data_IF_717348977009
#
_entry.id   IF_717348977009
#
_cell.length_a   1.000
_cell.length_b   1.000
_cell.length_c   1.000
_cell.angle_alpha   90.00
_cell.angle_beta   90.00
_cell.angle_gamma   90.00
#
_symmetry.space_group_name_H-M   'P 1'
#
loop_
_entity.id
_entity.type
_entity.pdbx_description
1 polymer ?
#
# COMPACT_ATOMS: atom_id res chain seq x y z
N UNK A 1 -0.92 8.03 5.69
CA UNK A 1 0.41 7.85 4.74
C UNK A 1 -0.76 9.26 3.69
N UNK A 2 -1.67 9.51 3.35
CA UNK A 2 -1.55 10.68 2.41
C UNK A 2 -1.46 12.10 3.11
N UNK A 3 -1.59 12.49 4.62
CA UNK A 3 -1.26 13.50 5.24
C UNK A 3 0.38 13.69 5.34
N UNK A 4 1.00 12.53 5.52
CA UNK A 4 2.34 12.90 5.40
C UNK A 4 2.86 13.05 3.98
N UNK A 5 2.26 12.68 2.91
CA UNK A 5 2.74 13.16 1.82
C UNK A 5 2.92 14.40 1.65
N UNK A 6 1.43 15.04 1.49
CA UNK A 6 1.18 15.94 1.54
C UNK A 6 2.20 17.14 2.10
N UNK A 7 2.42 17.19 3.44
CA UNK A 7 2.94 17.89 4.41
C UNK A 7 4.63 17.81 3.73
N UNK A 8 4.67 16.38 3.10
CA UNK A 8 6.48 16.48 2.82
C UNK A 8 6.36 17.29 1.05
N UNK A 9 5.29 17.38 0.34
CA UNK A 9 5.09 18.17 -1.02
C UNK A 9 5.29 19.69 -0.41
N UNK A 10 4.63 20.06 0.71
CA UNK A 10 5.03 21.73 1.24
C UNK A 10 6.63 21.80 1.13
N UNK A 11 7.26 20.84 1.86
CA UNK A 11 8.94 20.97 1.51
C UNK A 11 9.59 20.78 0.69
N UNK A 12 9.18 19.81 -0.39
CA UNK A 12 10.06 19.02 -1.17
C UNK A 12 9.51 19.16 -2.69
N UNK A 13 8.63 20.13 -2.37
CA UNK A 13 7.62 19.77 -3.85
C UNK A 13 6.53 19.32 -4.25
N UNK A 14 6.37 18.76 -5.67
CA UNK A 14 5.10 17.55 -6.20
C UNK A 14 5.82 16.69 -5.99
N UNK A 15 5.47 15.58 -5.67
CA UNK A 15 5.76 14.18 -5.52
C UNK A 15 6.35 13.36 -7.09
N UNK A 16 5.94 14.15 -8.22
CA UNK A 16 6.85 13.60 -9.62
C UNK A 16 8.23 14.67 -9.21
N UNK A 17 8.25 15.34 -8.39
CA UNK A 17 10.03 15.79 -8.46
C UNK A 17 11.10 15.29 -7.52
N UNK A 18 10.11 14.16 -6.93
CA UNK A 18 11.07 13.68 -5.54
C UNK A 18 12.20 12.61 -6.06
N UNK A 19 13.22 12.85 -5.24
CA UNK A 19 14.31 11.61 -5.32
C UNK A 19 13.40 9.76 -5.37
N UNK A 20 13.06 9.81 -6.20
CA UNK A 20 12.57 8.67 -5.67
C UNK A 20 13.10 7.30 -6.63
N UNK A 21 13.73 6.35 -6.35
CA UNK A 21 14.63 4.75 -6.73
C UNK A 21 13.95 4.55 -8.78
N UNK A 22 14.77 5.02 -9.39
CA UNK A 22 14.53 4.72 -10.62
C UNK A 22 14.66 3.53 -11.53
N UNK A 23 15.26 2.75 -10.42
CA UNK A 23 15.99 1.70 -10.99
C UNK A 23 14.49 0.30 -11.09
N UNK A 24 14.66 -0.73 -11.51
CA UNK A 24 13.84 -1.89 -11.51
C UNK A 24 14.09 -2.92 -10.19
N UNK A 25 14.76 -2.49 -9.49
CA UNK A 25 15.57 -3.03 -8.05
C UNK A 25 15.55 -1.80 -6.94
N UNK A 26 15.70 -2.44 -5.78
CA UNK A 26 15.70 -2.06 -4.98
C UNK A 26 16.84 -2.44 -3.80
N UNK A 27 16.93 -1.54 -2.58
CA UNK A 27 17.70 -1.84 -1.48
C UNK A 27 16.89 -1.57 -0.29
N UNK A 28 17.93 -2.47 0.73
CA UNK A 28 16.73 -1.70 2.17
C UNK A 28 17.73 -0.17 2.49
N UNK A 29 18.80 0.28 1.75
CA UNK A 29 19.40 1.46 2.03
C UNK A 29 18.46 2.09 1.17
N UNK A 30 18.60 1.81 0.11
CA UNK A 30 17.30 3.18 -0.78
C UNK A 30 16.16 3.29 -0.27
N UNK A 31 15.40 2.15 0.08
CA UNK A 31 14.33 2.47 0.79
C UNK A 31 14.08 3.34 2.13
N UNK A 32 14.88 2.53 3.03
CA UNK A 32 15.13 3.52 4.62
C UNK A 32 15.45 4.95 4.15
N UNK A 33 16.38 5.55 3.34
CA UNK A 33 16.83 6.58 3.22
C UNK A 33 15.67 7.60 2.76
N UNK A 34 14.46 7.10 1.36
CA UNK A 34 13.51 7.88 0.65
C UNK A 34 12.27 7.46 2.55
N UNK A 35 12.43 6.89 2.90
CA UNK A 35 11.35 7.35 4.26
C UNK A 35 12.16 8.20 5.11
N UNK A 36 13.24 7.95 5.61
CA UNK A 36 13.73 8.84 6.54
C UNK A 36 13.89 10.80 6.05
N UNK A 37 13.85 10.30 4.80
CA UNK A 37 13.65 12.10 3.84
C UNK A 37 12.49 12.53 3.80
N UNK A 38 11.53 11.53 3.11
CA UNK A 38 10.26 12.32 2.72
C UNK A 38 9.04 11.56 3.79
N UNK A 39 9.03 10.69 4.47
CA UNK A 39 8.32 10.14 4.89
C UNK A 39 8.45 10.61 6.71
N UNK A 40 9.29 9.95 7.29
CA UNK A 40 9.54 10.02 9.02
C UNK A 40 9.26 11.19 9.75
N UNK A 41 9.78 12.60 8.92
CA UNK A 41 9.65 13.75 9.75
C UNK A 41 7.83 14.28 10.10
N UNK A 42 7.10 13.83 9.62
CA UNK A 42 5.89 14.22 9.04
C UNK A 42 4.59 13.11 9.86
N UNK A 43 5.58 12.07 10.38
CA UNK A 43 5.04 11.01 11.39
C UNK A 43 5.10 10.95 13.02
N UNK A 44 3.92 11.55 14.11
CA UNK A 44 4.26 11.69 15.25
C UNK A 44 5.27 10.65 15.76
N UNK A 45 5.00 9.62 15.55
CA UNK A 45 6.09 8.28 15.55
C UNK A 45 5.92 7.18 14.57
N UNK A 46 7.02 6.91 14.11
CA UNK A 46 7.59 5.95 13.29
C UNK A 46 8.49 5.19 13.45
N UNK A 47 8.68 4.16 13.77
CA UNK A 47 9.14 3.51 14.15
C UNK A 47 9.83 1.94 13.50
N UNK A 48 11.09 2.05 12.84
CA UNK A 48 11.41 1.39 12.23
C UNK A 48 11.56 -0.62 13.15
N UNK A 49 10.49 -1.46 12.26
CA UNK A 49 10.57 -2.61 13.14
C UNK A 49 11.50 -3.72 12.10
N UNK A 50 11.59 -3.68 11.11
CA UNK A 50 12.35 -5.04 10.19
C UNK A 50 12.84 -4.52 8.36
N UNK A 51 13.35 -5.20 8.38
CA UNK A 51 14.07 -5.34 6.99
C UNK A 51 13.00 -6.14 5.61
N UNK A 52 11.84 -5.65 4.98
CA UNK A 52 11.08 -5.77 4.29
C UNK A 52 10.23 -7.17 4.38
N UNK A 53 10.34 -8.68 3.72
CA UNK A 53 9.60 -9.66 4.08
C UNK A 53 10.76 -10.65 4.79
N UNK A 54 11.61 -10.21 5.47
CA UNK A 54 12.48 -10.94 5.74
C UNK A 54 12.27 -11.71 7.04
N UNK A 55 11.05 -11.05 7.98
CA UNK A 55 10.85 -11.43 9.03
C UNK A 55 9.41 -12.67 8.94
N UNK A 56 9.53 -13.90 8.68
CA UNK A 56 8.81 -14.79 7.89
C UNK A 56 7.85 -15.29 8.79
N UNK A 57 7.24 -14.03 9.83
CA UNK A 57 5.82 -14.11 10.70
C UNK A 57 5.27 -13.14 9.66
N UNK A 58 5.90 -12.27 9.06
CA UNK A 58 4.84 -11.53 8.04
C UNK A 58 5.04 -11.33 7.21
N UNK A 59 4.33 -12.53 6.39
CA UNK A 59 4.18 -12.53 4.42
C UNK A 59 3.97 -11.67 3.91
N UNK A 60 3.81 -10.48 4.54
CA UNK A 60 2.84 -9.06 4.16
C UNK A 60 3.55 -8.21 3.82
N UNK A 61 5.18 -8.23 3.79
CA UNK A 61 6.39 -6.68 3.11
C UNK A 61 5.74 -6.73 1.45
N UNK A 62 5.77 -5.32 1.46
CA UNK A 62 5.72 -5.09 0.24
C UNK A 62 6.75 -5.47 -0.87
N UNK A 63 7.61 -6.10 -0.11
CA UNK A 63 9.04 -6.72 -1.16
C UNK A 63 10.01 -7.44 0.31
N UNK A 64 11.61 -8.22 -0.16
CA UNK A 64 11.99 -8.67 0.08
C UNK A 64 12.91 -7.34 0.83
N UNK A 65 13.46 -6.26 0.17
CA UNK A 65 14.02 -5.23 0.45
C UNK A 65 13.26 -3.89 0.74
N UNK A 66 12.05 -3.96 1.53
CA UNK A 66 11.54 -2.96 1.64
C UNK A 66 11.51 -2.38 3.16
N UNK A 67 11.02 -1.75 3.76
CA UNK A 67 11.02 -1.01 5.06
C UNK A 67 9.51 -1.32 5.70
N UNK A 68 9.31 -1.78 6.45
CA UNK A 68 8.58 -1.82 7.77
C UNK A 68 8.21 -0.78 9.12
N UNK A 69 6.99 0.25 9.20
CA UNK A 69 7.23 0.64 10.16
C UNK A 69 5.73 0.30 10.82
N UNK A 70 6.13 0.73 12.75
CA UNK A 70 4.99 0.59 13.40
C UNK A 70 4.52 2.01 13.49
N UNK A 71 3.62 2.48 13.60
CA UNK A 71 3.28 3.25 14.30
C UNK A 71 2.46 3.83 15.84
N UNK A 72 2.21 5.05 16.39
CA UNK A 72 1.48 4.49 17.50
C UNK A 72 0.44 3.90 17.84
N UNK A 73 -0.21 4.04 17.29
CA UNK A 73 -1.52 3.21 17.06
C UNK A 73 -2.18 1.74 16.57
N UNK A 74 -0.67 1.54 16.39
CA UNK A 74 -0.09 -0.47 15.93
C UNK A 74 -0.46 -0.53 14.66
N UNK A 75 -0.59 0.42 13.62
CA UNK A 75 -1.22 0.04 12.53
C UNK A 75 0.67 0.29 11.57
N UNK A 76 1.01 -0.89 10.82
CA UNK A 76 2.37 -1.24 10.14
C UNK A 76 2.19 -0.71 8.68
N UNK A 77 3.23 -0.21 8.43
CA UNK A 77 3.82 0.76 6.90
C UNK A 77 4.15 -0.05 6.49
N UNK A 78 4.64 -0.98 5.57
CA UNK A 78 5.57 -1.61 4.62
C UNK A 78 5.64 -0.77 3.43
N UNK A 79 7.41 -0.17 3.26
CA UNK A 79 7.37 0.20 1.75
C UNK A 79 8.76 0.26 1.22
N UNK A 80 8.60 0.42 0.05
CA UNK A 80 9.53 0.34 -1.03
C UNK A 80 9.43 0.99 -2.10
N UNK A 81 10.67 1.82 -2.67
CA UNK A 81 10.81 2.32 -4.12
C UNK A 81 11.55 1.83 -5.22
N UNK A 82 10.82 1.66 -6.30
CA UNK A 82 11.37 0.76 -7.42
C UNK A 82 10.66 2.05 -8.87
N UNK A 83 10.94 1.97 -9.67
CA UNK A 83 10.77 2.76 -11.44
C UNK A 83 10.08 3.85 -11.41
N UNK A 84 10.48 4.73 -10.02
CA UNK A 84 9.83 6.19 -9.86
C UNK A 84 8.68 5.79 -9.40
N UNK A 85 8.25 5.21 -8.43
CA UNK A 85 7.12 4.51 -7.89
C UNK A 85 7.16 4.13 -6.20
N UNK A 86 6.62 5.11 -5.45
CA UNK A 86 6.53 4.16 -4.34
C UNK A 86 5.39 3.18 -3.75
N UNK A 87 5.34 2.38 -2.89
CA UNK A 87 5.13 1.08 -2.87
C UNK A 87 4.76 0.70 -1.74
N UNK A 88 3.22 1.02 -1.11
CA UNK A 88 2.86 1.14 0.11
C UNK A 88 1.94 -0.16 0.31
N UNK A 89 1.89 -0.98 1.54
CA UNK A 89 1.21 -1.58 2.01
C UNK A 89 1.06 -1.16 3.69
N UNK A 90 -0.29 -0.94 3.83
CA UNK A 90 -0.94 -0.23 5.23
C UNK A 90 -1.55 -1.44 5.59
N UNK A 91 -1.58 -1.77 6.87
CA UNK A 91 -1.97 -3.25 8.04
C UNK A 91 -2.35 -2.23 8.87
N UNK A 92 -3.84 -2.53 9.32
CA UNK A 92 -4.50 -1.61 10.33
C UNK A 92 -4.45 -2.50 11.42
N UNK A 93 -4.61 -4.14 11.45
CA UNK A 93 -4.63 -4.81 12.19
C UNK A 93 -3.04 -5.35 13.35
N UNK A 94 -2.03 -4.80 12.41
CA UNK A 94 -0.57 -4.65 13.03
C UNK A 94 -0.44 -5.87 13.56
N UNK A 95 0.20 -6.14 14.59
CA UNK A 95 0.73 -7.43 15.29
C UNK A 95 -0.67 -8.29 15.87
N UNK A 96 -2.26 -8.13 16.14
CA UNK A 96 -2.72 -8.88 16.06
C UNK A 96 -3.33 -9.79 14.35
N UNK A 97 -2.96 -11.07 14.71
CA UNK A 97 -3.09 -12.03 13.61
C UNK A 97 -4.94 -12.70 13.34
N UNK A 98 -5.39 -12.87 12.06
CA UNK A 98 -4.72 -12.98 11.30
C UNK A 98 -4.46 -11.68 10.57
N UNK A 99 -3.12 -11.62 9.29
CA UNK A 99 -3.77 -10.29 8.45
C UNK A 99 -3.98 -10.32 7.26
N UNK A 100 -5.20 -9.66 6.18
CA UNK A 100 -5.61 -10.33 5.37
C UNK A 100 -5.53 -9.22 4.41
N UNK A 101 -5.22 -9.52 2.93
CA UNK A 101 -5.68 -8.18 1.83
C UNK A 101 -6.92 -7.76 1.98
N UNK A 102 -7.09 -6.51 1.93
CA UNK A 102 -8.54 -6.15 1.66
C UNK A 102 -9.35 -6.22 2.87
N UNK A 103 -8.80 -6.94 4.14
CA UNK A 103 -9.51 -6.68 5.07
C UNK A 103 -9.02 -5.60 6.35
N UNK A 104 -7.53 -6.35 6.55
CA UNK A 104 -6.84 -5.07 7.25
C UNK A 104 -5.54 -4.70 6.52
N UNK A 105 -5.35 -4.85 5.13
CA UNK A 105 -3.90 -4.87 4.47
C UNK A 105 -4.21 -4.11 3.50
N UNK A 106 -4.15 -2.88 3.60
CA UNK A 106 -4.77 -1.84 2.21
C UNK A 106 -3.32 -1.64 1.17
N UNK A 107 -3.10 -1.42 -0.32
CA UNK A 107 -2.13 -1.69 -1.01
C UNK A 107 -2.72 -0.38 -1.82
N UNK A 108 -1.29 0.46 -1.48
CA UNK A 108 -1.40 1.65 -2.35
C UNK A 108 -0.04 1.64 -3.32
N UNK A 109 -0.14 2.24 -4.10
CA UNK A 109 1.35 3.02 -4.84
C UNK A 109 1.32 4.60 -5.51
N UNK A 110 2.29 4.98 -5.79
CA UNK A 110 1.82 6.49 -7.09
C UNK A 110 2.25 6.11 -8.58
N UNK A 111 1.98 4.97 -8.89
CA UNK A 111 2.27 4.83 -10.12
C UNK A 111 0.99 5.56 -11.66
N UNK A 112 0.02 6.00 -10.70
CA UNK A 112 -0.77 7.09 -11.41
C UNK A 112 -0.34 8.49 -11.16
N UNK A 113 0.80 8.78 -10.50
CA UNK A 113 1.35 9.99 -10.48
C UNK A 113 0.91 10.41 -9.06
N UNK A 114 -0.04 9.33 -8.43
CA UNK A 114 -0.20 10.29 -7.35
C UNK A 114 -0.40 9.05 -5.91
N UNK A 115 -0.50 9.25 -4.98
CA UNK A 115 -1.04 8.07 -3.79
C UNK A 115 -2.33 7.38 -3.78
N UNK A 116 -2.14 6.60 -4.55
CA UNK A 116 -3.47 5.78 -5.16
C UNK A 116 -3.42 4.04 -4.61
N UNK A 117 -5.02 3.78 -4.58
CA UNK A 117 -5.13 1.97 -4.33
C UNK A 117 -4.59 1.76 -5.48
N UNK A 118 -3.90 0.44 -5.03
CA UNK A 118 -2.75 -0.12 -6.07
C UNK A 118 -3.78 -0.88 -6.95
N UNK A 119 -3.85 -1.02 -8.46
CA UNK A 119 -4.44 -1.34 -9.56
C UNK A 119 -5.80 -0.12 -9.55
N UNK A 120 -5.77 0.98 -9.34
CA UNK A 120 -6.34 1.94 -9.41
C UNK A 120 -6.44 2.44 -11.38
N UNK A 121 -8.18 2.75 -11.34
CA UNK A 121 -8.06 3.30 -12.62
C UNK A 121 -9.00 4.49 -12.79
N UNK A 122 -9.39 5.05 -13.48
CA UNK A 122 -9.79 6.50 -13.72
C UNK A 122 -11.77 5.93 -13.69
N UNK A 123 -12.65 6.00 -13.65
CA UNK A 123 -14.32 5.70 -13.34
C UNK A 123 -14.80 4.71 -13.07
N UNK A 124 -13.43 3.83 -12.32
CA UNK A 124 -14.06 2.75 -11.81
C UNK A 124 -15.27 2.99 -10.68
N UNK A 125 -16.23 2.42 -10.96
CA UNK A 125 -17.50 1.82 -10.11
C UNK A 125 -17.65 0.87 -9.16
N UNK A 126 -18.60 1.21 -7.97
CA UNK A 126 -18.34 0.43 -6.90
C UNK A 126 -18.58 -1.22 -7.40
N UNK A 127 -19.39 -1.48 -8.40
CA UNK A 127 -20.00 -2.65 -9.24
C UNK A 127 -18.58 -2.93 -9.92
N UNK A 128 -17.56 -2.44 -10.49
CA UNK A 128 -16.68 -2.80 -11.44
C UNK A 128 -15.24 -3.46 -10.38
N UNK A 129 -15.24 -2.73 -8.93
CA UNK A 129 -14.28 -3.34 -8.21
C UNK A 129 -15.28 -4.76 -7.46
N UNK A 130 -16.20 -4.78 -7.27
CA UNK A 130 -16.70 -6.00 -6.60
C UNK A 130 -16.32 -7.35 -7.82
N UNK A 131 -16.97 -7.23 -9.18
CA UNK A 131 -17.27 -7.94 -10.25
C UNK A 131 -15.49 -8.68 -10.40
N UNK A 132 -14.71 -6.94 -10.31
CA UNK A 132 -13.45 -7.55 -11.18
C UNK A 132 -13.18 -6.96 -12.20
N UNK A 133 -11.81 -6.37 -12.22
CA UNK A 133 -11.80 -5.76 -13.60
C UNK A 133 -10.00 -6.04 -14.08
N UNK A 134 -9.70 -5.67 -15.05
CA UNK A 134 -8.09 -5.71 -15.90
C UNK A 134 -7.48 -4.09 -15.99
N UNK A 135 -6.57 -4.66 -14.99
CA UNK A 135 -5.40 -3.15 -14.74
C UNK A 135 -4.90 -3.24 -16.08
N UNK A 136 -4.02 -2.06 -16.39
CA UNK A 136 -3.18 -1.70 -17.41
C UNK A 136 -2.12 -2.61 -18.01
N UNK A 137 -1.62 -3.22 -16.56
CA UNK A 137 -0.60 -4.53 -16.67
C UNK A 137 -1.33 -5.79 -17.19
N UNK A 138 -2.29 -5.97 -17.13
CA UNK A 138 -3.28 -6.68 -17.54
C UNK A 138 -3.21 -7.78 -16.56
N UNK A 139 -3.21 -7.47 -15.16
CA UNK A 139 -3.79 -8.07 -13.79
C UNK A 139 -5.40 -7.99 -13.33
N UNK A 140 -5.84 -9.05 -13.00
CA UNK A 140 -7.11 -8.75 -12.90
C UNK A 140 -7.78 -8.22 -11.09
N UNK A 141 -7.86 -7.38 -10.98
CA UNK A 141 -7.89 -6.94 -9.54
C UNK A 141 -9.63 -7.17 -9.06
N UNK A 142 -9.81 -7.55 -7.95
CA UNK A 142 -11.17 -7.41 -7.75
C UNK A 142 -11.47 -6.92 -5.91
N UNK A 143 -12.15 -6.84 -5.31
CA UNK A 143 -13.18 -6.79 -3.72
C UNK A 143 -13.91 -7.81 -4.16
N UNK A 144 -13.46 -9.06 -4.47
CA UNK A 144 -14.50 -10.22 -3.47
C UNK A 144 -14.09 -10.89 -2.59
N UNK A 145 -15.27 -11.41 -1.91
CA UNK A 145 -14.38 -12.67 -0.76
C UNK A 145 -13.85 -13.34 -1.54
N UNK A 146 -12.18 -13.31 -0.54
CA UNK A 146 -11.86 -14.72 -1.34
C UNK A 146 -12.31 -16.29 -1.02
N UNK A 147 -12.47 -17.00 -2.20
CA UNK A 147 -12.74 -18.75 -1.69
C UNK A 147 -11.61 -19.25 -1.34
N UNK A 148 -10.40 -18.91 -0.83
CA UNK A 148 -9.63 -19.53 0.03
C UNK A 148 -9.09 -18.36 1.22
N UNK A 149 -8.26 -18.91 2.17
CA UNK A 149 -7.74 -18.36 2.99
C UNK A 149 -6.25 -17.67 2.61
N UNK A 150 -5.86 -18.31 1.08
CA UNK A 150 -4.99 -17.52 0.49
C UNK A 150 -5.25 -16.63 -0.49
N UNK A 151 -4.70 -15.56 -0.61
CA UNK A 151 -4.97 -14.65 -1.57
C UNK A 151 -4.96 -15.28 -3.16
N UNK A 152 -5.68 -15.67 -3.89
CA UNK A 152 -5.59 -16.95 -5.12
C UNK A 152 -4.85 -15.22 -5.92
N UNK A 153 -3.71 -16.02 -6.47
CA UNK A 153 -2.97 -15.19 -7.32
C UNK A 153 -3.53 -14.37 -8.84
N UNK A 154 -4.56 -15.12 -8.63
CA UNK A 154 -5.59 -14.59 -10.13
C UNK A 154 -6.90 -13.81 -9.94
N UNK A 155 -7.08 -13.54 -8.42
CA UNK A 155 -7.50 -12.41 -8.60
C UNK A 155 -7.27 -11.26 -6.90
N UNK A 156 -6.15 -10.20 -7.61
CA UNK A 156 -6.02 -9.51 -6.45
C UNK A 156 -6.94 -8.54 -5.37
N UNK A 157 -7.09 -9.02 -4.74
CA UNK A 157 -7.62 -8.23 -3.33
C UNK A 157 -7.49 -6.66 -3.13
N UNK A 158 -6.35 -6.28 -3.72
CA UNK A 158 -6.06 -4.86 -3.38
C UNK A 158 -6.75 -4.07 -4.18
N UNK A 159 -7.78 -4.63 -5.26
CA UNK A 159 -8.84 -3.70 -5.33
C UNK A 159 -10.10 -3.29 -4.21
N UNK A 160 -9.77 -4.07 -3.20
CA UNK A 160 -10.85 -3.47 -1.58
C UNK A 160 -10.22 -2.26 -1.38
N UNK A 161 -8.53 -2.06 -1.29
CA UNK A 161 -8.63 -0.33 -1.44
C UNK A 161 -9.31 0.67 -2.12
N UNK A 162 -9.37 0.46 -3.47
CA UNK A 162 -10.03 1.14 -4.39
C UNK A 162 -11.83 1.57 -4.30
N UNK A 163 -12.45 0.26 -3.22
CA UNK A 163 -13.70 0.12 -2.85
C UNK A 163 -13.82 0.73 -1.44
N UNK A 164 -12.82 0.88 -0.46
CA UNK A 164 -12.81 1.90 0.66
C UNK A 164 -12.82 3.38 0.47
N UNK A 165 -12.08 3.51 -0.74
CA UNK A 165 -11.27 4.97 -1.10
C UNK A 165 -12.73 5.36 -1.73
N UNK A 166 -13.74 4.96 -2.67
CA UNK A 166 -15.17 5.21 -3.17
C UNK A 166 -16.07 5.33 -1.95
N UNK A 167 -16.06 4.34 -1.03
CA UNK A 167 -17.02 4.15 -0.07
C UNK A 167 -16.41 5.39 1.16
N UNK A 168 -15.22 6.37 1.09
CA UNK A 168 -14.98 7.28 1.78
C UNK A 168 -14.76 6.80 2.89
N UNK A 169 -13.83 6.05 2.98
CA UNK A 169 -12.83 5.02 3.90
C UNK A 169 -13.76 4.28 4.96
N UNK A 170 -14.82 4.33 4.56
CA UNK A 170 -16.25 3.40 5.38
C UNK A 170 -16.22 1.65 5.10
N UNK A 171 -16.02 1.14 6.11
CA UNK A 171 -16.59 -0.62 5.70
C UNK A 171 -18.44 -0.42 5.85
N UNK A 172 -18.92 -0.24 4.46
CA UNK A 172 -20.25 -0.35 4.58
C UNK A 172 -20.70 -1.78 4.27
N UNK A 173 -22.59 -1.70 4.93
CA UNK A 173 -22.83 -3.70 5.28
C UNK A 173 -22.35 -4.19 4.46
N UNK A 174 -22.15 -4.41 3.23
CA UNK A 174 -21.88 -5.31 2.03
C UNK A 174 -20.77 -5.35 1.41
N UNK A 175 -19.32 -4.73 2.65
CA UNK A 175 -17.87 -5.09 2.34
C UNK A 175 -17.76 -6.39 2.71
N UNK A 176 -16.85 -7.09 1.64
CA UNK A 176 -16.96 -8.63 1.18
C UNK A 176 -15.97 -8.98 2.25
N UNK A 177 -15.44 -9.18 3.56
CA UNK A 177 -14.67 -9.48 4.24
C UNK A 177 -14.42 -11.24 4.19
#
# INVERSE_FOLDING_TARGET
>A
MNQAIKRAEVDYGELKYWDINPQSSSTFEINIDFCNKYLKPYFTSLKLISKGSEDSQWMTGVSVTGVNFVTNNGTIISITTVSNSIYALIDINGYKKPNKMGNDIFYFNTRTGKFMPSGWKKDLTREEIFQGYTGEDGLTFSCKKSKTNNDDYTDYRHACTSLLMIDGWEFKEDYPW
#
